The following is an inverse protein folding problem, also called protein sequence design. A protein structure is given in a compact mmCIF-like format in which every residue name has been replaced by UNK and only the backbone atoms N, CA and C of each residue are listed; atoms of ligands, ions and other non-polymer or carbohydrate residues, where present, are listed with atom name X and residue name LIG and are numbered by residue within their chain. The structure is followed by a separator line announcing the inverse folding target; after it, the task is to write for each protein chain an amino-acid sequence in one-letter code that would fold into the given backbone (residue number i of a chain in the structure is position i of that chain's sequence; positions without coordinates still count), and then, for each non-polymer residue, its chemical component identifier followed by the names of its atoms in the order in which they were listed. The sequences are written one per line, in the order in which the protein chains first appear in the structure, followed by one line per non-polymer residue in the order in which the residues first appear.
data_IF_030578909525
#
_entry.id   IF_030578909525
#
_cell.length_a   1.000
_cell.length_b   1.000
_cell.length_c   1.000
_cell.angle_alpha   90.00
_cell.angle_beta   90.00
_cell.angle_gamma   90.00
#
_symmetry.space_group_name_H-M   'P 1'
#
loop_
_entity.id
_entity.type
_entity.pdbx_description
1 polymer ?
#
# COMPACT_ATOMS: atom_id res chain seq x y z
N UNK A 1 -13.41 26.59 7.58
CA UNK A 1 -12.76 25.54 6.94
C UNK A 1 -12.54 24.48 8.15
N UNK A 2 -13.31 23.83 8.49
CA UNK A 2 -12.72 22.55 10.11
C UNK A 2 -12.11 21.59 9.04
N UNK A 3 -10.72 21.56 9.80
CA UNK A 3 -9.82 20.58 10.08
C UNK A 3 -9.87 19.60 10.90
N UNK A 4 -10.77 19.61 11.73
CA UNK A 4 -10.78 18.63 12.91
C UNK A 4 -11.23 17.50 12.59
N UNK A 5 -11.10 16.32 12.97
CA UNK A 5 -11.66 14.86 12.69
C UNK A 5 -12.76 15.03 13.55
N UNK A 6 -13.72 13.98 12.59
CA UNK A 6 -15.02 13.69 13.45
C UNK A 6 -14.70 12.74 15.00
N UNK A 7 -15.27 12.96 16.29
CA UNK A 7 -14.76 13.13 17.50
C UNK A 7 -14.69 11.12 17.57
N UNK A 8 -15.36 10.24 16.82
CA UNK A 8 -15.51 9.07 16.76
C UNK A 8 -13.93 8.48 15.74
N UNK A 9 -13.46 9.33 14.78
CA UNK A 9 -12.33 8.89 14.11
C UNK A 9 -11.27 9.03 14.87
N UNK A 10 -11.41 10.43 15.81
CA UNK A 10 -10.30 10.92 16.96
C UNK A 10 -9.88 10.09 17.85
N UNK A 11 -10.93 9.72 18.47
CA UNK A 11 -11.17 8.34 19.66
C UNK A 11 -10.43 7.07 19.21
N UNK A 12 -10.87 6.73 17.80
CA UNK A 12 -9.94 5.39 17.07
C UNK A 12 -8.71 6.09 16.79
N UNK A 13 -8.28 7.17 16.16
CA UNK A 13 -7.05 6.99 16.15
C UNK A 13 -6.39 7.32 17.54
N UNK A 14 -6.39 7.82 18.49
CA UNK A 14 -5.38 7.53 19.48
C UNK A 14 -6.00 5.96 20.26
N UNK A 15 -6.84 5.30 20.03
CA UNK A 15 -6.97 4.04 20.53
C UNK A 15 -5.36 3.44 19.75
N UNK A 16 -5.52 3.09 18.09
CA UNK A 16 -4.95 2.64 17.66
C UNK A 16 -3.44 2.93 17.97
N UNK A 17 -2.91 4.63 18.09
CA UNK A 17 -1.66 5.27 18.51
C UNK A 17 -1.25 4.65 19.88
N UNK A 18 -2.61 4.06 20.69
CA UNK A 18 -1.72 3.39 22.47
C UNK A 18 -1.32 2.00 21.52
N UNK A 19 -2.38 1.54 21.07
CA UNK A 19 -2.10 0.24 20.76
C UNK A 19 -0.90 -0.08 20.17
N UNK A 20 -0.44 0.70 19.04
CA UNK A 20 1.27 0.78 17.75
C UNK A 20 1.93 0.80 19.13
N UNK A 21 1.95 1.72 19.86
CA UNK A 21 3.08 2.33 21.36
C UNK A 21 3.39 0.67 22.35
N UNK A 22 2.24 0.63 22.67
CA UNK A 22 2.20 -0.26 23.62
C UNK A 22 2.69 -1.90 23.05
N UNK A 23 2.32 -2.27 21.90
CA UNK A 23 1.66 -3.51 21.88
C UNK A 23 2.85 -3.43 20.41
N UNK A 24 3.13 -2.56 19.73
CA UNK A 24 4.10 -3.08 18.34
C UNK A 24 5.21 -2.62 18.19
N UNK A 25 5.61 -0.99 18.64
CA UNK A 25 6.76 -0.38 18.37
C UNK A 25 7.69 -1.23 19.38
N UNK A 26 7.86 -1.99 20.28
CA UNK A 26 8.63 -2.52 21.35
C UNK A 26 9.06 -3.75 20.70
N UNK A 27 8.61 -4.38 19.92
CA UNK A 27 8.74 -5.64 18.80
C UNK A 27 9.93 -5.09 17.84
N UNK A 28 10.04 -3.54 17.38
CA UNK A 28 11.07 -3.51 16.73
C UNK A 28 12.55 -3.71 17.14
N UNK A 29 12.76 -3.43 17.96
CA UNK A 29 14.03 -3.35 19.04
C UNK A 29 14.68 -4.96 18.89
N UNK A 30 13.76 -5.69 18.89
CA UNK A 30 14.46 -6.95 19.18
C UNK A 30 14.20 -7.96 17.97
N UNK A 31 15.37 -8.20 16.76
CA UNK A 31 15.84 -8.81 15.54
C UNK A 31 15.06 -10.32 16.01
N UNK A 32 14.73 -10.60 17.13
CA UNK A 32 14.26 -12.20 17.19
C UNK A 32 12.67 -12.10 16.65
N UNK A 33 12.40 -10.63 16.66
CA UNK A 33 10.79 -10.94 16.05
C UNK A 33 10.62 -10.72 14.88
N UNK A 34 11.74 -10.48 13.65
CA UNK A 34 11.87 -10.83 12.40
C UNK A 34 12.05 -12.31 11.80
N UNK A 35 11.46 -12.55 10.79
CA UNK A 35 12.11 -13.26 9.81
C UNK A 35 13.05 -13.44 8.90
N UNK A 36 13.51 -13.89 8.33
CA UNK A 36 14.77 -14.27 7.01
C UNK A 36 15.36 -13.02 6.12
N UNK A 37 13.58 -12.45 5.97
CA UNK A 37 13.43 -11.63 5.17
C UNK A 37 13.08 -9.69 5.69
N UNK A 38 13.48 -10.07 6.83
CA UNK A 38 13.21 -8.53 7.94
C UNK A 38 11.75 -8.26 7.80
N UNK A 39 10.82 -9.09 8.17
CA UNK A 39 9.36 -9.27 8.40
C UNK A 39 9.03 -9.45 9.42
N UNK A 40 8.15 -9.07 10.53
CA UNK A 40 7.40 -10.09 11.22
C UNK A 40 7.29 -10.85 11.19
N UNK A 41 8.03 -12.13 12.22
CA UNK A 41 7.85 -13.48 12.16
C UNK A 41 6.43 -13.25 12.54
N UNK A 42 5.31 -14.90 11.93
CA UNK A 42 4.04 -15.18 11.58
C UNK A 42 3.72 -15.46 13.11
N UNK A 43 4.50 -15.75 13.65
CA UNK A 43 4.08 -16.35 14.91
C UNK A 43 3.42 -15.01 16.22
N UNK A 44 4.29 -14.02 15.99
CA UNK A 44 4.49 -12.86 16.68
C UNK A 44 3.14 -11.74 16.07
N UNK A 45 2.60 -12.14 14.86
CA UNK A 45 2.31 -11.51 13.88
C UNK A 45 0.55 -11.81 14.49
N UNK A 46 0.51 -13.36 14.27
CA UNK A 46 -1.05 -14.32 14.67
C UNK A 46 -1.39 -13.63 16.01
N UNK A 47 -0.32 -13.28 17.18
CA UNK A 47 -0.65 -12.59 18.35
C UNK A 47 -1.29 -11.71 18.52
N UNK A 48 -0.94 -10.84 17.58
CA UNK A 48 -0.82 -9.30 17.74
C UNK A 48 -1.95 -8.91 17.02
N UNK A 49 -2.37 -9.55 15.63
CA UNK A 49 -3.52 -10.23 15.46
C UNK A 49 -4.93 -10.20 16.12
N UNK A 50 -4.58 -11.40 16.77
CA UNK A 50 -5.56 -12.24 17.95
C UNK A 50 -6.47 -10.62 18.65
N UNK A 51 -4.67 -9.78 19.34
CA UNK A 51 -4.55 -8.44 20.21
C UNK A 51 -5.90 -7.47 19.55
N UNK A 52 -5.45 -7.45 18.26
CA UNK A 52 -5.91 -6.05 17.31
C UNK A 52 -7.59 -6.36 17.76
N UNK A 53 -7.71 -7.80 16.87
CA UNK A 53 -9.60 -7.73 17.16
C UNK A 53 -10.22 -8.52 18.06
N UNK A 54 -9.48 -8.02 19.29
CA UNK A 54 -10.12 -8.53 20.67
C UNK A 54 -10.24 -6.79 20.63
N UNK A 55 -9.28 -5.63 20.40
CA UNK A 55 -9.48 -4.23 20.76
C UNK A 55 -10.13 -3.68 19.79
N UNK A 56 -11.15 -4.41 18.92
CA UNK A 56 -11.62 -4.08 17.95
C UNK A 56 -11.09 -3.13 16.94
N UNK A 57 -9.84 -3.70 16.38
CA UNK A 57 -9.33 -2.65 15.71
C UNK A 57 -8.33 -3.26 14.39
N UNK A 58 -9.87 -3.63 13.79
CA UNK A 58 -9.31 -4.76 12.48
C UNK A 58 -9.76 -3.98 11.65
N UNK A 59 -9.26 -4.41 9.92
CA UNK A 59 -9.73 -4.23 8.37
C UNK A 59 -10.54 -2.45 8.46
N UNK A 60 -9.96 -2.22 9.17
CA UNK A 60 -10.57 -0.44 9.01
C UNK A 60 -11.66 -0.37 7.95
N UNK A 61 -11.00 -0.61 6.78
CA UNK A 61 -10.92 -0.16 5.12
C UNK A 61 -12.30 -1.32 5.00
N UNK A 62 -12.72 -2.36 5.36
CA UNK A 62 -13.84 -3.43 5.07
C UNK A 62 -15.39 -3.00 6.25
N UNK A 63 -16.31 -3.28 5.42
CA UNK A 63 -17.66 -2.74 5.98
C UNK A 63 -17.60 -3.79 7.54
N UNK A 64 -18.86 -3.13 8.07
CA UNK A 64 -18.48 -3.35 9.90
C UNK A 64 -19.97 -4.86 9.62
N UNK A 65 -20.86 -4.87 8.55
CA UNK A 65 -21.38 -6.46 9.05
C UNK A 65 -20.31 -7.76 8.14
N UNK A 66 -18.96 -7.51 7.68
CA UNK A 66 -18.18 -8.09 7.42
C UNK A 66 -17.21 -8.41 8.55
N UNK A 67 -16.70 -7.80 9.06
CA UNK A 67 -16.06 -7.93 10.60
C UNK A 67 -14.81 -6.61 10.26
N UNK A 68 -15.25 -5.85 9.49
CA UNK A 68 -14.54 -4.12 9.48
C UNK A 68 -14.28 -3.13 10.20
N UNK A 69 -13.83 -2.22 10.20
CA UNK A 69 -14.47 -0.71 10.74
C UNK A 69 -15.43 0.03 10.12
N UNK A 70 -15.59 0.13 8.92
CA UNK A 70 -16.32 1.00 7.59
C UNK A 70 -16.28 2.09 7.85
N UNK A 71 -15.18 1.87 7.74
CA UNK A 71 -14.26 3.73 7.82
C UNK A 71 -14.43 4.69 6.63
N UNK A 72 -14.48 5.77 6.47
CA UNK A 72 -14.73 6.58 5.61
C UNK A 72 -13.36 6.90 4.80
N UNK A 73 -12.64 7.33 3.98
CA UNK A 73 -11.61 7.48 3.48
C UNK A 73 -10.64 8.32 4.56
N UNK A 74 -11.30 9.71 4.61
CA UNK A 74 -10.66 10.67 6.01
C UNK A 74 -10.38 9.62 7.18
N UNK A 75 -11.33 8.88 7.82
CA UNK A 75 -10.95 7.68 8.97
C UNK A 75 -9.77 6.73 8.91
N UNK A 76 -9.70 6.50 7.25
CA UNK A 76 -8.71 5.71 6.85
C UNK A 76 -7.27 6.20 6.94
N UNK A 77 -7.29 7.54 6.66
CA UNK A 77 -6.40 8.00 6.66
C UNK A 77 -5.62 8.60 8.12
N UNK A 78 -6.82 8.61 9.35
CA UNK A 78 -6.13 8.87 10.65
C UNK A 78 -6.28 7.71 11.31
N UNK A 79 -6.40 6.25 10.89
CA UNK A 79 -5.93 4.85 11.50
C UNK A 79 -4.90 4.28 10.55
N UNK A 80 -4.58 4.34 9.42
CA UNK A 80 -3.26 4.22 8.55
C UNK A 80 -2.04 5.01 9.29
N UNK A 81 -2.05 6.06 9.14
CA UNK A 81 -0.82 7.05 9.70
C UNK A 81 -0.55 6.71 10.94
N UNK A 82 -1.27 6.41 11.85
CA UNK A 82 -0.69 5.72 13.03
C UNK A 82 -0.53 4.38 13.41
N UNK A 83 -1.24 3.39 12.42
CA UNK A 83 -0.55 2.33 12.13
C UNK A 83 0.46 2.31 11.48
N UNK A 84 1.04 2.57 10.80
CA UNK A 84 1.74 2.94 10.31
C UNK A 84 3.51 3.89 11.24
N UNK A 85 3.03 3.85 12.25
CA UNK A 85 4.73 4.14 13.14
C UNK A 85 5.12 3.07 13.72
N UNK A 86 4.51 2.21 13.08
CA UNK A 86 5.59 0.99 12.69
C UNK A 86 5.49 0.17 11.69
N UNK A 87 6.79 -0.38 11.24
CA UNK A 87 6.75 -0.98 9.91
C UNK A 87 6.31 -2.46 9.89
N UNK A 88 5.83 -3.13 11.58
CA UNK A 88 4.52 -4.25 11.35
C UNK A 88 3.33 -3.92 11.24
N UNK A 89 2.36 -2.13 11.33
CA UNK A 89 1.77 -2.20 12.14
C UNK A 89 0.82 -2.51 10.92
N UNK A 90 0.67 -2.39 9.66
CA UNK A 90 0.25 -2.23 8.58
C UNK A 90 -0.76 -3.94 8.54
N UNK A 91 0.48 -4.94 8.92
CA UNK A 91 0.39 -6.33 8.79
C UNK A 91 -1.29 -6.93 9.84
N UNK A 92 -0.21 -5.99 10.98
CA UNK A 92 -1.10 -6.33 12.49
C UNK A 92 -2.34 -5.82 12.33
N UNK A 93 -3.24 -4.95 11.84
CA UNK A 93 -4.66 -4.79 11.62
C UNK A 93 -5.37 -5.13 10.20
N UNK A 94 -4.59 -5.89 9.40
CA UNK A 94 -4.94 -5.87 7.84
C UNK A 94 -5.26 -4.85 7.17
N UNK A 95 -4.52 -3.89 6.93
CA UNK A 95 -4.48 -2.93 6.64
C UNK A 95 -3.22 -2.48 5.52
N UNK A 96 -2.75 -3.93 5.01
CA UNK A 96 -1.19 -3.54 4.44
C UNK A 96 -1.63 -3.69 3.15
N UNK A 97 -0.65 -3.34 1.91
CA UNK A 97 -0.68 -4.01 0.51
C UNK A 97 -0.01 -4.89 0.45
N UNK A 98 -0.49 -6.29 -0.77
CA UNK A 98 -1.55 -5.77 -1.65
C UNK A 98 -2.89 -5.79 -1.07
N UNK A 99 -3.20 -6.15 -0.02
CA UNK A 99 -4.70 -7.06 0.27
C UNK A 99 -5.43 -6.07 0.71
N UNK A 100 -5.29 -4.89 0.93
CA UNK A 100 -6.18 -3.71 1.59
C UNK A 100 -6.49 -3.02 0.38
N UNK A 101 -5.97 -3.19 -0.84
CA UNK A 101 -6.34 -2.79 -2.10
C UNK A 101 -7.24 -3.62 -3.01
N UNK A 102 -6.85 -4.54 -2.28
CA UNK A 102 -7.39 -6.13 -3.41
C UNK A 102 -8.86 -6.47 -2.42
N UNK A 103 -8.86 -6.80 -1.46
CA UNK A 103 -10.29 -6.27 -0.50
C UNK A 103 -11.02 -5.19 -1.10
N UNK A 104 -10.81 -4.12 -0.97
CA UNK A 104 -11.46 -3.15 -1.66
C UNK A 104 -12.44 -3.21 -3.03
N UNK A 105 -11.37 -3.42 -3.66
CA UNK A 105 -11.74 -3.94 -5.42
C UNK A 105 -12.99 -5.01 -5.01
N UNK A 106 -12.35 -6.11 -4.43
CA UNK A 106 -13.61 -7.15 -4.46
C UNK A 106 -14.73 -7.13 -3.78
N UNK A 107 -14.73 -6.16 -2.83
CA UNK A 107 -15.81 -5.62 -2.16
C UNK A 107 -16.89 -5.10 -2.91
N UNK A 108 -15.76 -4.35 -3.90
CA UNK A 108 -17.13 -3.61 -4.85
C UNK A 108 -17.59 -4.17 -5.73
N UNK A 109 -17.17 -5.34 -6.44
CA UNK A 109 -17.00 -6.31 -8.04
C UNK A 109 -17.57 -7.21 -8.11
N UNK A 110 -17.46 -8.21 -6.67
CA UNK A 110 -18.38 -9.31 -6.52
C UNK A 110 -19.86 -8.58 -6.18
N UNK A 111 -20.39 -9.40 -7.06
CA UNK A 111 -22.00 -9.37 -7.15
C UNK A 111 -22.77 -9.73 -6.31
N UNK A 112 -22.06 -11.08 -5.47
CA UNK A 112 -23.30 -12.50 -4.85
C UNK A 112 -22.59 -12.56 -3.60
N UNK A 113 -23.40 -12.68 -2.63
CA UNK A 113 -22.41 -13.18 -0.76
C UNK A 113 -22.09 -14.36 -1.24
N UNK A 114 -22.12 -15.41 -2.38
CA UNK A 114 -21.34 -16.36 -2.28
C UNK A 114 -19.85 -16.36 -3.07
N UNK A 115 -20.24 -15.71 -3.84
CA UNK A 115 -18.62 -15.13 -4.41
C UNK A 115 -17.60 -14.66 -3.07
N UNK A 116 -18.29 -13.00 -2.42
CA UNK A 116 -17.75 -12.67 -1.22
C UNK A 116 -17.31 -13.76 -0.19
N UNK A 117 -17.94 -14.73 0.43
CA UNK A 117 -17.72 -15.46 1.36
C UNK A 117 -16.67 -16.17 0.90
N UNK A 118 -16.62 -16.79 -0.73
CA UNK A 118 -15.48 -17.31 -1.23
C UNK A 118 -13.98 -16.35 -1.18
N UNK A 119 -14.33 -15.74 -1.74
CA UNK A 119 -12.74 -14.80 -2.36
C UNK A 119 -12.74 -13.59 -1.31
N UNK A 120 -13.48 -12.85 -0.54
CA UNK A 120 -13.47 -11.89 -0.02
C UNK A 120 -13.26 -12.15 1.79
N UNK A 121 -14.27 -12.70 2.00
CA UNK A 121 -14.24 -13.12 3.48
C UNK A 121 -12.92 -13.47 4.11
N UNK A 122 -12.12 -14.67 3.53
CA UNK A 122 -11.10 -14.76 4.19
C UNK A 122 -10.06 -14.32 4.10
N UNK A 123 -9.54 -12.83 3.25
CA UNK A 123 -8.90 -11.71 3.16
C UNK A 123 -9.11 -11.36 4.36
N UNK A 124 -10.62 -11.05 4.90
CA UNK A 124 -11.13 -9.76 5.75
C UNK A 124 -10.59 -10.59 7.17
N UNK A 125 -10.73 -11.85 7.00
CA UNK A 125 -10.87 -12.55 8.67
C UNK A 125 -9.43 -12.98 8.34
N UNK A 126 -8.14 -12.27 7.87
CA UNK A 126 -6.69 -12.83 7.56
C UNK A 126 -6.42 -14.08 8.00
N UNK A 127 -7.41 -14.70 7.31
CA UNK A 127 -7.20 -16.62 7.06
C UNK A 127 -5.90 -16.37 5.71
N UNK A 128 -6.41 -16.17 4.59
CA UNK A 128 -5.82 -15.97 3.38
C UNK A 128 -5.15 -14.42 3.08
N UNK A 129 -4.23 -14.66 2.11
CA UNK A 129 -4.00 -13.70 1.71
C UNK A 129 -3.69 -13.20 0.21
N UNK A 130 -3.77 -12.05 -0.52
CA UNK A 130 -3.86 -12.26 -2.43
C UNK A 130 -2.54 -11.37 -2.74
N UNK A 131 -2.63 -11.59 -3.85
CA UNK A 131 -1.91 -10.90 -4.99
C UNK A 131 -2.85 -10.54 -5.98
N UNK A 132 -2.29 -8.97 -6.29
CA UNK A 132 -2.72 -8.65 -7.84
C UNK A 132 -1.69 -8.87 -9.04
N UNK A 133 -2.23 -9.44 -9.92
CA UNK A 133 -0.95 -9.81 -10.95
C UNK A 133 -1.13 -9.56 -11.91
N UNK A 134 -0.54 -7.81 -12.78
CA UNK A 134 -1.00 -7.01 -13.72
C UNK A 134 0.73 -6.75 -14.16
N UNK A 135 1.66 -6.44 -13.47
CA UNK A 135 2.76 -6.01 -14.19
C UNK A 135 3.36 -6.97 -14.94
N UNK A 136 4.09 -6.64 -16.46
CA UNK A 136 4.86 -7.78 -17.03
C UNK A 136 6.16 -7.68 -17.13
N UNK A 137 7.21 -8.22 -17.39
CA UNK A 137 8.69 -8.08 -18.09
C UNK A 137 8.62 -7.89 -19.46
N UNK A 138 10.16 -7.31 -19.82
CA UNK A 138 9.89 -6.97 -21.44
C UNK A 138 10.01 -8.24 -21.89
N UNK A 139 9.37 -8.05 -22.91
CA UNK A 139 8.92 -6.83 -23.92
C UNK A 139 7.40 -6.91 -23.92
N UNK A 140 6.84 -7.02 -22.34
CA UNK A 140 5.50 -6.72 -22.15
C UNK A 140 5.34 -5.54 -21.90
N UNK A 141 4.30 -5.21 -21.26
CA UNK A 141 3.36 -4.21 -20.53
C UNK A 141 4.08 -3.02 -19.54
N UNK A 142 5.80 -3.94 -18.91
CA UNK A 142 5.34 -3.37 -17.87
C UNK A 142 4.25 -3.17 -17.04
N UNK A 143 4.60 -2.03 -16.50
CA UNK A 143 3.10 -1.36 -15.17
C UNK A 143 2.16 -0.42 -16.14
N UNK A 144 2.09 -0.30 -17.47
CA UNK A 144 1.13 -0.17 -18.20
C UNK A 144 0.20 -0.90 -18.61
N UNK A 145 -1.11 -1.28 -17.89
CA UNK A 145 -1.89 -1.97 -18.31
C UNK A 145 -2.57 -1.90 -19.88
N UNK A 146 -2.51 -0.44 -20.34
CA UNK A 146 -3.48 0.08 -21.57
C UNK A 146 -1.90 -0.04 -22.73
N UNK A 147 -1.14 -0.50 -22.44
CA UNK A 147 0.16 -1.14 -23.64
C UNK A 147 0.04 -2.61 -23.80
N UNK A 148 0.80 -2.85 -24.22
CA UNK A 148 1.11 -3.94 -25.11
C UNK A 148 0.83 -5.50 -24.50
N UNK A 149 0.22 -5.74 -23.34
CA UNK A 149 -0.27 -6.71 -22.46
C UNK A 149 0.08 -8.20 -23.23
N UNK A 150 1.34 -9.10 -22.89
CA UNK A 150 1.40 -10.09 -23.50
C UNK A 150 1.15 -11.60 -22.71
N UNK A 151 0.29 -11.37 -21.87
CA UNK A 151 -0.21 -12.19 -21.14
C UNK A 151 -2.05 -12.55 -21.52
N UNK A 152 -1.87 -13.73 -21.83
CA UNK A 152 -3.13 -13.73 -22.73
C UNK A 152 -4.09 -14.60 -22.31
N UNK A 153 -5.50 -14.39 -22.26
CA UNK A 153 -6.91 -15.43 -21.52
C UNK A 153 -7.95 -16.10 -22.83
N UNK A 154 -7.39 -17.06 -23.46
CA UNK A 154 -8.27 -17.59 -24.57
C UNK A 154 -9.34 -18.11 -23.88
N UNK A 155 -10.53 -18.02 -24.78
CA UNK A 155 -11.87 -18.51 -24.33
C UNK A 155 -12.28 -19.56 -24.44
N UNK A 156 -12.30 -20.83 -23.88
CA UNK A 156 -12.37 -22.21 -24.39
C UNK A 156 -13.80 -22.85 -23.71
N UNK A 157 -15.03 -22.69 -24.24
CA UNK A 157 -16.27 -23.10 -23.40
C UNK A 157 -16.62 -22.10 -22.61
N UNK A 158 -16.49 -22.87 -21.43
CA UNK A 158 -16.90 -22.11 -19.99
C UNK A 158 -15.53 -21.71 -18.83
N UNK A 159 -14.42 -21.74 -19.96
CA UNK A 159 -13.27 -21.42 -19.38
C UNK A 159 -12.46 -20.43 -19.84
N UNK A 160 -11.37 -20.02 -19.52
CA UNK A 160 -10.48 -19.22 -20.07
C UNK A 160 -9.06 -19.78 -19.89
N UNK A 161 -8.33 -20.27 -20.93
CA UNK A 161 -6.89 -20.49 -21.33
C UNK A 161 -5.80 -19.49 -21.28
N UNK A 162 -4.69 -19.49 -19.47
CA UNK A 162 -4.29 -18.55 -19.65
C UNK A 162 -2.63 -18.64 -19.66
N UNK A 163 -1.54 -18.05 -21.19
CA UNK A 163 -0.56 -18.13 -21.13
C UNK A 163 0.13 -16.80 -21.06
N UNK A 164 1.19 -16.45 -20.30
CA UNK A 164 2.18 -15.84 -20.13
C UNK A 164 2.91 -15.67 -19.02
N UNK A 165 3.73 -14.38 -18.69
CA UNK A 165 4.34 -14.12 -17.20
C UNK A 165 4.06 -12.83 -16.80
N UNK A 166 4.00 -12.71 -15.83
CA UNK A 166 3.86 -11.51 -14.89
C UNK A 166 5.26 -11.50 -14.08
N UNK A 167 5.78 -10.20 -13.52
CA UNK A 167 6.70 -10.12 -12.33
C UNK A 167 6.55 -9.06 -11.75
N UNK A 168 7.22 -8.45 -10.30
CA UNK A 168 7.06 -7.85 -9.15
C UNK A 168 5.60 -8.00 -9.17
N UNK A 169 5.22 -8.83 -8.52
CA UNK A 169 3.90 -9.76 -7.93
C UNK A 169 4.60 -9.78 -6.26
N UNK A 170 3.98 -8.55 -5.69
CA UNK A 170 3.73 -8.27 -3.95
C UNK A 170 3.23 -9.74 -3.58
N UNK A 171 3.65 -9.98 -2.66
CA UNK A 171 3.02 -11.15 -1.64
C UNK A 171 2.68 -12.34 -2.19
N UNK A 172 3.26 -12.58 -3.54
CA UNK A 172 2.56 -14.01 -4.10
C UNK A 172 3.06 -15.13 -3.51
N UNK A 173 4.02 -15.43 -3.05
CA UNK A 173 4.17 -16.73 -2.19
C UNK A 173 3.40 -17.11 -0.95
N UNK A 174 3.31 -16.09 -0.55
CA UNK A 174 1.90 -16.04 0.96
C UNK A 174 0.95 -15.54 0.48
N UNK A 175 0.61 -15.49 -1.07
CA UNK A 175 -1.27 -15.57 -1.62
C UNK A 175 -2.06 -16.52 -1.59
N UNK A 176 -2.85 -17.14 -1.52
CA UNK A 176 -3.63 -17.80 -2.24
C UNK A 176 -4.46 -17.72 -2.87
N UNK A 177 -4.91 -16.36 -2.82
CA UNK A 177 -6.24 -15.79 -4.14
C UNK A 177 -5.16 -14.69 -4.68
N UNK A 178 -5.26 -15.05 -6.24
CA UNK A 178 -5.22 -14.04 -7.07
C UNK A 178 -5.81 -13.44 -7.81
N UNK A 179 -5.43 -12.28 -8.56
CA UNK A 179 -6.43 -11.26 -9.17
C UNK A 179 -5.41 -11.14 -10.60
N UNK A 180 -5.77 -11.52 -11.42
CA UNK A 180 -5.36 -11.75 -12.54
C UNK A 180 -5.45 -10.84 -13.51
N UNK A 181 -4.62 -9.65 -14.40
CA UNK A 181 -5.28 -8.84 -15.50
C UNK A 181 -4.44 -9.65 -16.90
N UNK A 182 -5.34 -10.11 -17.58
CA UNK A 182 -4.97 -10.71 -19.20
C UNK A 182 -5.95 -10.09 -20.26
N UNK A 183 -5.15 -10.56 -21.08
CA UNK A 183 -5.88 -9.94 -22.68
C UNK A 183 -6.42 -10.88 -23.20
N UNK A 184 -8.22 -10.76 -23.69
CA UNK A 184 -9.23 -11.30 -23.88
C UNK A 184 -9.08 -11.41 -25.75
N UNK A 185 -8.63 -10.26 -26.14
CA UNK A 185 -8.55 -9.57 -27.66
C UNK A 185 -7.81 -8.58 -27.86
N UNK A 186 -7.64 -8.05 -29.02
CA UNK A 186 -6.78 -7.61 -29.68
C UNK A 186 -6.99 -6.03 -29.92
N UNK A 187 -8.00 -5.59 -29.10
CA UNK A 187 -8.32 -3.99 -28.52
C UNK A 187 -7.34 -3.18 -27.16
N UNK A 188 -6.42 -2.55 -27.79
CA UNK A 188 -5.72 -2.11 -27.11
C UNK A 188 -6.07 -1.70 -25.56
N UNK A 189 -7.30 -1.37 -25.36
CA UNK A 189 -7.58 -0.99 -24.21
C UNK A 189 -8.99 -1.38 -23.56
N UNK A 190 -9.99 -1.89 -24.64
CA UNK A 190 -10.76 -2.68 -23.88
C UNK A 190 -10.73 -4.38 -24.31
N UNK A 191 -9.17 -4.68 -24.59
CA UNK A 191 -8.80 -5.93 -24.79
C UNK A 191 -8.67 -6.73 -23.25
N UNK A 192 -8.65 -6.05 -22.54
CA UNK A 192 -8.09 -6.43 -20.96
C UNK A 192 -9.25 -7.33 -20.26
N UNK A 193 -8.91 -8.29 -19.25
CA UNK A 193 -10.03 -8.80 -18.36
C UNK A 193 -9.41 -8.87 -17.29
N UNK A 194 -10.18 -9.06 -15.90
CA UNK A 194 -9.78 -9.53 -14.72
C UNK A 194 -10.36 -10.89 -14.66
N UNK A 195 -9.43 -11.46 -13.75
CA UNK A 195 -9.42 -13.14 -13.15
C UNK A 195 -9.47 -12.79 -11.93
N UNK A 196 -9.93 -14.07 -11.35
CA UNK A 196 -9.59 -14.60 -9.60
C UNK A 196 -9.09 -16.24 -10.16
N UNK A 197 -8.17 -16.36 -9.74
CA UNK A 197 -7.54 -17.71 -9.14
C UNK A 197 -6.96 -18.33 -7.84
N UNK A 198 -6.93 -19.47 -7.65
CA UNK A 198 -6.60 -19.56 -6.46
C UNK A 198 -5.16 -20.63 -6.57
N UNK A 199 -4.49 -20.65 -5.15
CA UNK A 199 -3.06 -20.89 -5.82
C UNK A 199 -2.97 -22.10 -6.43
N UNK A 200 -3.79 -23.14 -5.57
CA UNK A 200 -3.99 -24.73 -6.07
C UNK A 200 -4.22 -24.99 -7.30
N UNK A 201 -4.80 -23.96 -7.95
CA UNK A 201 -5.74 -24.55 -9.55
C UNK A 201 -3.95 -24.81 -10.34
N UNK A 202 -3.23 -26.03 -11.07
CA UNK A 202 -2.75 -26.39 -11.83
C UNK A 202 -2.38 -25.36 -13.27
N UNK A 203 -1.31 -25.18 -13.61
CA UNK A 203 -0.85 -24.39 -15.04
C UNK A 203 -0.24 -22.77 -14.87
N UNK A 204 0.14 -22.93 -13.69
CA UNK A 204 1.00 -21.89 -13.17
C UNK A 204 1.99 -21.69 -12.29
N UNK A 205 3.28 -21.21 -11.64
CA UNK A 205 4.14 -21.46 -11.13
C UNK A 205 4.79 -20.12 -10.74
N UNK A 206 5.67 -20.12 -9.41
CA UNK A 206 5.98 -19.01 -8.86
C UNK A 206 7.70 -19.87 -9.81
N UNK A 207 8.30 -18.55 -10.24
CA UNK A 207 9.22 -18.93 -11.14
C UNK A 207 10.64 -18.80 -10.09
N UNK A 208 10.52 -17.33 -9.42
CA UNK A 208 11.78 -16.98 -8.51
C UNK A 208 10.78 -15.90 -7.50
N UNK A 209 11.26 -15.39 -6.35
CA UNK A 209 11.73 -14.77 -5.67
C UNK A 209 12.39 -13.41 -6.08
N UNK A 210 11.91 -12.12 -6.68
CA UNK A 210 13.30 -11.40 -7.32
C UNK A 210 13.39 -10.55 -5.81
N UNK A 211 14.91 -10.57 -5.88
CA UNK A 211 15.86 -10.06 -4.99
C UNK A 211 16.05 -8.39 -5.35
N UNK A 212 15.68 -7.51 -4.28
CA UNK A 212 15.44 -6.19 -4.30
C UNK A 212 16.18 -5.68 -3.23
N UNK A 213 16.06 -4.46 -2.99
CA UNK A 213 17.06 -3.76 -2.64
C UNK A 213 16.76 -3.49 -1.13
N UNK A 214 15.35 -4.29 -0.56
CA UNK A 214 14.75 -4.41 0.43
C UNK A 214 14.49 -3.53 1.68
N UNK A 215 13.71 -3.48 2.81
CA UNK A 215 13.07 -4.91 3.08
C UNK A 215 12.29 -5.94 2.15
N UNK A 216 12.36 -6.96 2.04
CA UNK A 216 11.12 -7.77 0.99
C UNK A 216 9.78 -8.21 1.30
N UNK A 217 8.75 -7.45 0.58
CA UNK A 217 7.54 -7.40 1.01
C UNK A 217 6.93 -8.44 1.78
N UNK A 218 6.22 -8.90 2.54
CA UNK A 218 5.36 -9.87 3.60
C UNK A 218 4.95 -10.88 2.52
N UNK A 219 5.70 -12.03 1.81
CA UNK A 219 5.30 -13.41 0.94
C UNK A 219 5.74 -13.01 -0.56
N UNK A 220 6.87 -12.47 -0.26
CA UNK A 220 7.44 -11.69 -1.69
C UNK A 220 7.46 -10.96 -2.24
N UNK A 221 8.52 -10.71 -3.21
CA UNK A 221 7.66 -9.85 -4.92
C UNK A 221 8.43 -10.88 -5.72
N UNK A 222 7.93 -11.66 -6.72
CA UNK A 222 8.05 -12.89 -7.09
C UNK A 222 7.75 -12.65 -8.81
N UNK A 223 7.85 -13.51 -9.83
CA UNK A 223 7.57 -13.65 -11.08
C UNK A 223 7.03 -14.97 -11.41
N UNK A 224 6.02 -14.53 -11.55
CA UNK A 224 4.94 -15.84 -11.95
C UNK A 224 5.62 -16.37 -13.38
N UNK A 225 4.99 -17.45 -14.06
CA UNK A 225 4.58 -18.13 -14.81
C UNK A 225 3.51 -18.89 -15.12
N UNK A 226 2.87 -18.31 -16.73
CA UNK A 226 1.50 -19.32 -16.39
C UNK A 226 1.37 -20.24 -17.96
N UNK A 227 1.18 -21.43 -17.62
CA UNK A 227 1.09 -21.86 -19.22
C UNK A 227 0.23 -23.27 -18.69
N UNK A 228 -1.44 -22.88 -19.40
CA UNK A 228 -2.14 -23.25 -19.78
C UNK A 228 -2.86 -23.32 -18.20
N UNK A 229 -2.97 -22.32 -17.23
CA UNK A 229 -3.80 -22.33 -16.35
C UNK A 229 -5.15 -21.79 -16.59
N UNK A 230 -5.97 -22.79 -16.32
CA UNK A 230 -7.73 -22.50 -16.24
C UNK A 230 -8.42 -22.00 -15.50
N UNK A 231 -8.98 -20.82 -15.86
CA UNK A 231 -9.79 -20.19 -14.74
C UNK A 231 -11.78 -20.50 -15.61
N UNK A 232 -12.31 -20.15 -14.76
CA UNK A 232 -13.90 -21.05 -14.80
C UNK A 232 -14.29 -19.06 -15.30
N UNK A 233 -15.45 -19.58 -16.16
CA UNK A 233 -15.80 -18.00 -16.73
C UNK A 233 -16.35 -17.10 -15.60
N UNK A 234 -17.09 -17.92 -14.36
CA UNK A 234 -17.63 -17.17 -13.56
C UNK A 234 -16.44 -16.65 -12.33
N UNK A 235 -15.30 -16.84 -12.26
CA UNK A 235 -14.51 -16.29 -11.54
C UNK A 235 -13.68 -14.80 -12.32
N UNK A 236 -14.72 -14.80 -13.57
CA UNK A 236 -14.06 -13.52 -14.36
C UNK A 236 -14.41 -12.19 -13.84
N UNK A 237 -13.96 -11.35 -13.15
CA UNK A 237 -14.79 -10.05 -12.33
C UNK A 237 -14.86 -8.78 -13.70
N UNK A 238 -16.06 -8.43 -13.59
CA UNK A 238 -16.49 -7.43 -14.42
C UNK A 238 -17.26 -8.26 -15.97
N UNK A 239 -17.23 -7.28 -16.90
CA UNK A 239 -17.49 -7.65 -18.23
C UNK A 239 -16.10 -8.38 -18.85
N UNK A 240 -16.33 -8.94 -20.35
CA UNK A 240 -15.16 -9.12 -20.69
C UNK A 240 -14.51 -7.92 -21.52
N UNK A 241 -13.26 -7.57 -21.31
CA UNK A 241 -13.34 -6.01 -21.96
C UNK A 241 -12.53 -5.50 -20.95
N UNK A 242 -13.38 -5.14 -19.22
CA UNK A 242 -13.25 -4.38 -18.34
C UNK A 242 -11.99 -4.32 -17.44
N UNK A 243 -10.90 -4.94 -18.07
CA UNK A 243 -9.79 -4.74 -17.11
C UNK A 243 -8.68 -3.93 -16.91
N UNK A 244 -8.76 -2.83 -18.06
CA UNK A 244 -8.43 -1.54 -17.12
C UNK A 244 -9.45 -0.54 -16.48
N UNK A 245 -10.63 -0.85 -16.78
CA UNK A 245 -11.92 -0.30 -15.57
C UNK A 245 -11.26 -0.92 -14.29
N UNK A 246 -11.29 -2.16 -14.18
CA UNK A 246 -11.13 -3.27 -12.76
C UNK A 246 -9.59 -2.47 -12.33
N UNK A 247 -8.85 -2.31 -12.94
CA UNK A 247 -7.38 -1.79 -12.29
C UNK A 247 -7.31 -0.36 -11.99
N UNK A 248 -8.06 0.23 -12.68
CA UNK A 248 -8.53 1.50 -12.04
C UNK A 248 -9.27 2.05 -10.53
N UNK A 249 -10.20 1.10 -10.64
CA UNK A 249 -10.79 0.69 -9.46
C UNK A 249 -10.00 0.26 -8.49
N UNK A 250 -8.94 -0.42 -8.58
CA UNK A 250 -8.07 -1.22 -7.66
C UNK A 250 -6.65 -0.20 -7.32
N UNK A 251 -6.50 0.52 -8.18
CA UNK A 251 -5.65 1.16 -8.24
C UNK A 251 -5.52 2.79 -7.58
N UNK A 252 -7.18 3.12 -7.08
CA UNK A 252 -7.19 4.66 -7.25
C UNK A 252 -6.93 4.68 -5.57
N UNK A 253 -7.85 4.06 -5.00
CA UNK A 253 -7.71 4.06 -3.69
C UNK A 253 -6.21 3.25 -2.73
N UNK A 254 -5.42 2.68 -3.52
CA UNK A 254 -4.33 2.07 -3.34
C UNK A 254 -3.33 2.90 -3.12
N UNK A 255 -3.21 4.04 -3.91
CA UNK A 255 -2.26 4.95 -4.16
C UNK A 255 -2.70 5.90 -3.27
N UNK A 256 -3.63 6.53 -2.61
CA UNK A 256 -3.91 7.09 -1.32
C UNK A 256 -3.51 6.22 -0.20
N UNK A 257 -4.20 5.11 0.42
CA UNK A 257 -3.50 4.24 1.34
C UNK A 257 -1.93 3.91 1.10
N UNK A 258 -1.34 4.04 0.10
CA UNK A 258 0.43 4.05 0.33
C UNK A 258 0.72 5.43 1.10
N UNK A 259 0.18 6.38 0.80
CA UNK A 259 0.34 7.95 1.26
C UNK A 259 -0.16 7.99 2.58
N UNK A 260 -0.92 7.61 3.18
CA UNK A 260 -1.40 7.38 4.55
C UNK A 260 -0.23 6.42 5.42
N UNK A 261 0.20 5.28 4.80
CA UNK A 261 1.30 4.65 5.27
C UNK A 261 2.66 5.42 5.23
N UNK A 262 2.95 5.94 4.30
CA UNK A 262 4.38 6.74 4.28
C UNK A 262 4.45 7.64 5.33
N UNK A 263 2.80 8.54 5.38
CA UNK A 263 3.61 9.65 6.60
C UNK A 263 3.40 9.05 7.77
N UNK A 264 2.61 7.83 8.28
CA UNK A 264 3.41 7.23 9.55
C UNK A 264 4.43 6.75 9.83
N UNK A 265 5.33 6.23 8.74
CA UNK A 265 6.75 6.22 8.48
C UNK A 265 7.51 7.46 8.78
N UNK A 266 6.88 8.28 7.95
CA UNK A 266 7.77 9.39 8.00
C UNK A 266 7.56 9.86 9.30
N UNK A 267 6.44 9.85 10.15
CA UNK A 267 6.18 10.49 11.37
C UNK A 267 7.11 9.47 11.87
N UNK A 268 7.39 8.31 12.36
CA UNK A 268 8.47 7.25 12.99
C UNK A 268 9.60 7.74 12.97
N UNK A 269 10.13 8.50 11.94
CA UNK A 269 11.58 8.75 11.57
C UNK A 269 11.92 10.29 12.18
N UNK A 270 10.84 11.25 12.31
CA UNK A 270 11.28 12.32 13.16
C UNK A 270 10.92 12.13 14.31
N UNK A 271 10.53 11.03 14.86
CA UNK A 271 10.48 10.83 16.38
C UNK A 271 11.57 9.96 16.82
N UNK A 272 12.00 8.86 16.26
CA UNK A 272 13.36 8.43 16.67
C UNK A 272 14.41 10.02 16.66
N UNK A 273 14.70 10.24 15.45
CA UNK A 273 15.45 11.48 15.53
C UNK A 273 15.62 12.75 16.62
N UNK A 274 14.15 12.88 16.78
CA UNK A 274 14.04 14.14 18.40
C UNK A 274 14.34 13.63 19.16
N UNK A 275 13.96 12.20 19.44
CA UNK A 275 14.33 11.63 20.58
C UNK A 275 16.15 11.45 20.96
N UNK A 276 16.61 11.07 20.25
CA UNK A 276 18.18 10.85 19.76
C UNK A 276 18.94 12.19 20.19
N UNK A 277 18.46 13.19 19.17
CA UNK A 277 18.83 14.65 18.71
C UNK A 277 18.60 15.11 20.70
N UNK A 278 18.18 15.16 21.14
CA UNK A 278 17.81 15.53 22.80
C UNK A 278 18.96 15.07 23.57
N UNK A 279 18.83 13.69 23.83
CA UNK A 279 20.05 13.11 24.39
C UNK A 279 21.39 12.86 24.00
N UNK A 280 21.64 13.15 22.98
CA UNK A 280 23.20 13.43 22.40
C UNK A 280 23.59 14.45 22.48
N UNK A 281 24.86 14.29 23.06
CA UNK A 281 25.53 15.51 23.41
C UNK A 281 27.33 15.28 22.53
N UNK A 282 27.42 16.51 21.55
CA UNK A 282 28.53 16.85 21.00
C UNK A 282 28.92 18.17 20.94
N UNK A 283 30.78 18.30 21.14
CA UNK A 283 31.14 19.67 21.33
C UNK A 283 30.02 20.86 22.37
N UNK A 284 29.76 20.07 23.54
CA UNK A 284 29.48 20.98 24.17
C UNK A 284 27.95 20.80 24.81
N UNK A 285 27.45 20.95 23.90
CA UNK A 285 26.02 20.83 23.43
C UNK A 285 25.06 19.77 23.23
N UNK A 286 24.26 19.29 23.67
CA UNK A 286 23.00 18.43 22.79
C UNK A 286 22.48 19.06 21.58
N UNK A 287 22.57 17.56 20.34
CA UNK A 287 22.46 18.24 19.45
C UNK A 287 21.42 18.75 18.79
N UNK A 288 20.19 18.78 19.81
CA UNK A 288 18.93 19.55 19.66
C UNK A 288 19.11 21.40 19.90
N UNK A 289 20.47 21.41 20.73
CA UNK A 289 20.90 22.87 21.07
C UNK A 289 21.52 23.29 19.40
N UNK A 290 21.83 22.85 18.21
CA UNK A 290 22.39 23.38 17.26
C UNK A 290 21.45 23.89 16.04
N UNK A 291 21.34 24.71 16.09
CA UNK A 291 20.13 25.71 14.94
C UNK A 291 20.45 24.62 13.51
N UNK A 292 21.19 24.58 12.93
CA UNK A 292 21.46 23.31 11.55
C UNK A 292 20.56 21.74 12.22
N UNK A 293 20.14 21.07 13.26
CA UNK A 293 19.58 20.37 13.25
C UNK A 293 18.35 21.33 13.85
N UNK A 294 18.24 21.93 14.26
CA UNK A 294 16.32 22.35 14.24
C UNK A 294 15.84 22.98 12.83
N UNK A 295 16.55 23.53 12.45
CA UNK A 295 16.48 23.77 10.88
C UNK A 295 15.93 22.35 9.97
N UNK A 296 16.60 21.38 9.86
CA UNK A 296 16.55 20.16 9.70
C UNK A 296 15.27 19.78 9.82
N UNK A 297 14.85 19.20 11.51
CA UNK A 297 13.89 18.94 12.25
C UNK A 297 12.09 19.70 11.53
N UNK A 298 12.70 21.13 11.52
CA UNK A 298 11.85 21.51 11.18
C UNK A 298 11.08 21.64 9.56
N UNK A 299 12.00 21.63 9.15
CA UNK A 299 12.32 21.54 7.59
C UNK A 299 10.74 19.83 7.36
N UNK A 300 11.75 18.80 7.98
CA UNK A 300 10.78 17.54 7.31
C UNK A 300 9.38 17.49 8.48
N UNK A 301 9.51 18.24 9.22
CA UNK A 301 7.87 18.74 10.26
C UNK A 301 6.88 19.35 9.09
N UNK A 302 7.21 20.15 8.46
CA UNK A 302 6.60 21.12 7.57
C UNK A 302 6.13 20.26 6.21
N UNK A 303 7.16 19.18 5.20
CA UNK A 303 6.92 18.49 4.92
C UNK A 303 5.68 17.19 4.74
N UNK A 304 6.12 16.66 5.90
CA UNK A 304 4.95 15.76 6.46
C UNK A 304 3.57 16.31 6.45
N UNK A 305 3.60 17.85 7.42
CA UNK A 305 2.18 18.26 7.55
C UNK A 305 1.57 18.51 5.99
N UNK A 306 2.46 19.13 5.09
CA UNK A 306 1.93 19.30 3.52
C UNK A 306 1.07 18.03 3.17
N UNK A 307 2.01 16.91 3.88
CA UNK A 307 1.71 15.18 3.12
C UNK A 307 0.16 15.34 3.52
N UNK A 308 -0.12 15.50 4.47
CA UNK A 308 -1.10 14.94 5.18
C UNK A 308 -2.33 16.18 4.95
N UNK A 309 -2.15 17.10 4.75
CA UNK A 309 -3.23 17.57 4.15
C UNK A 309 -3.55 17.39 2.83
N UNK A 310 -2.37 17.19 1.52
CA UNK A 310 -2.51 17.14 0.14
C UNK A 310 -3.49 15.72 0.42
N UNK A 311 -3.23 14.56 1.48
CA UNK A 311 -3.81 13.26 1.60
C UNK A 311 -4.89 13.29 2.01
N UNK A 312 -5.08 14.46 2.88
CA UNK A 312 -6.73 13.94 3.60
C UNK A 312 -7.67 14.81 2.38
N UNK A 313 -6.98 16.06 1.89
CA UNK A 313 -7.95 16.64 0.89
C UNK A 313 -8.23 15.60 -0.50
N UNK A 314 -7.44 14.27 -0.31
CA UNK A 314 -7.83 13.81 -1.68
C UNK A 314 -8.70 12.65 -1.05
N UNK A 315 -8.35 12.23 0.10
CA UNK A 315 -9.54 11.24 1.01
C UNK A 315 -11.28 12.07 1.20
N UNK A 316 -11.25 13.22 1.44
CA UNK A 316 -12.07 13.91 1.35
C UNK A 316 -12.97 13.95 0.54
N UNK A 317 -12.41 14.30 -0.67
CA UNK A 317 -12.75 14.30 -2.40
C UNK A 317 -13.53 12.82 -2.67
N UNK A 318 -12.94 11.80 -2.32
CA UNK A 318 -13.52 10.56 -2.39
C UNK A 318 -14.65 10.04 -1.89
N UNK A 319 -14.71 10.64 -0.44
CA UNK A 319 -15.59 10.32 0.11
C UNK A 319 -17.14 11.28 -0.12
N UNK A 320 -16.71 12.38 -0.77
CA UNK A 320 -17.63 13.17 -1.39
C UNK A 320 -18.47 12.51 -2.73
N UNK A 321 -17.72 11.40 -2.69
CA UNK A 321 -18.02 10.73 -4.57
C UNK A 321 -16.98 11.08 -5.64
N UNK A 322 -16.26 11.95 -5.27
CA UNK A 322 -15.34 12.44 -6.50
C UNK A 322 -14.51 11.56 -6.71
N UNK A 323 -13.80 11.08 -7.92
CA UNK A 323 -12.59 10.40 -8.47
C UNK A 323 -11.15 10.83 -7.98
N UNK A 324 -10.89 12.02 -7.31
CA UNK A 324 -9.78 12.81 -6.77
C UNK A 324 -8.99 12.56 -7.47
N UNK A 325 -8.66 12.55 -9.01
CA UNK A 325 -7.27 11.51 -9.69
C UNK A 325 -5.98 12.41 -9.35
N UNK A 326 -6.44 13.70 -9.45
CA UNK A 326 -5.71 14.85 -9.34
C UNK A 326 -4.90 14.88 -8.31
N UNK A 327 -5.47 15.08 -7.04
CA UNK A 327 -5.54 14.93 -5.68
C UNK A 327 -4.74 14.10 -5.29
N UNK A 328 -5.16 13.17 -5.48
CA UNK A 328 -4.09 11.12 -5.29
C UNK A 328 -2.80 11.35 -5.44
N UNK A 329 -2.91 12.29 -7.25
CA UNK A 329 -1.57 12.14 -7.95
C UNK A 329 -0.71 13.10 -7.24
N UNK A 330 -1.19 14.16 -6.77
CA UNK A 330 -0.64 15.11 -5.77
C UNK A 330 0.10 14.87 -4.84
N UNK A 331 -0.95 13.92 -3.78
CA UNK A 331 -0.40 13.42 -2.73
C UNK A 331 0.63 12.30 -2.84
N UNK A 332 0.70 11.86 -3.83
CA UNK A 332 1.43 10.14 -3.87
C UNK A 332 2.93 10.95 -4.32
N UNK A 333 2.85 11.99 -5.69
CA UNK A 333 4.08 12.74 -5.66
C UNK A 333 4.88 13.28 -4.19
N UNK A 334 4.43 13.90 -3.83
CA UNK A 334 5.11 14.59 -2.53
C UNK A 334 5.07 13.57 -1.46
N UNK A 335 4.24 13.15 -0.69
CA UNK A 335 4.49 11.94 0.19
C UNK A 335 5.71 11.13 -0.33
N UNK A 336 5.61 10.44 -1.51
CA UNK A 336 6.89 9.56 -1.94
C UNK A 336 8.38 10.43 -1.36
N UNK A 337 8.09 11.78 -1.68
CA UNK A 337 9.57 12.38 -1.70
C UNK A 337 9.92 12.81 -0.21
N UNK A 338 8.75 12.89 0.82
CA UNK A 338 8.59 13.26 2.07
C UNK A 338 8.85 11.58 2.56
N UNK A 339 8.87 10.52 2.45
CA UNK A 339 9.01 9.31 3.07
C UNK A 339 10.59 9.59 3.31
N UNK A 340 11.40 9.50 1.55
CA UNK A 340 12.98 9.63 1.41
C UNK A 340 13.58 10.85 2.09
N UNK A 341 12.87 11.67 2.53
CA UNK A 341 13.65 12.92 3.04
C UNK A 341 13.68 12.69 4.57
N UNK A 342 12.47 12.07 5.06
CA UNK A 342 12.40 11.78 6.73
C UNK A 342 13.40 11.06 7.01
N UNK A 343 13.67 9.80 6.27
CA UNK A 343 14.47 8.77 6.43
C UNK A 343 16.25 8.88 6.26
N UNK A 344 16.22 10.06 5.27
CA UNK A 344 17.42 10.49 5.03
C UNK A 344 18.03 11.35 5.97
N UNK A 345 16.89 12.13 6.61
CA UNK A 345 17.71 13.29 7.59
C UNK A 345 17.42 12.63 8.99
N UNK A 346 16.44 11.49 9.17
CA UNK A 346 16.77 11.00 10.78
C UNK A 346 17.76 9.96 10.82
N UNK A 347 18.44 9.15 9.44
CA UNK A 347 19.56 8.62 9.59
C UNK A 347 20.64 9.67 9.67
N UNK A 348 20.88 11.05 9.35
CA UNK A 348 21.81 11.83 9.05
C UNK A 348 21.65 12.84 10.48
N UNK A 349 20.23 12.51 11.24
CA UNK A 349 20.57 13.13 12.43
C UNK A 349 21.29 12.38 13.61
N UNK A 350 20.82 10.81 13.46
CA UNK A 350 21.06 9.93 14.56
C UNK A 350 22.10 9.21 13.64
N UNK A 351 23.42 9.35 13.03
CA UNK A 351 24.58 9.12 12.90
C UNK A 351 24.41 7.54 12.30
N UNK A 352 25.92 7.18 13.31
CA UNK A 352 26.40 5.41 13.00
C UNK A 352 24.96 4.81 13.33
N UNK A 353 24.47 5.35 14.46
CA UNK A 353 23.43 4.51 15.20
C UNK A 353 21.70 4.35 14.11
N UNK A 354 21.55 5.83 12.97
CA UNK A 354 20.56 5.55 12.51
C UNK A 354 21.41 4.57 11.41
N UNK A 355 22.32 4.73 10.77
CA UNK A 355 22.63 3.65 9.68
C UNK A 355 23.11 2.10 10.54
N UNK A 356 23.24 2.14 11.40
CA UNK A 356 22.79 0.34 11.76
C UNK A 356 21.56 -0.03 12.06
N UNK A 357 21.48 -0.97 12.52
CA UNK A 357 20.14 -1.88 12.58
C UNK A 357 19.51 -1.92 14.13
N UNK A 358 20.28 -1.25 14.64
CA UNK A 358 20.12 -0.71 16.56
C UNK A 358 18.76 0.34 15.89
N UNK A 359 18.04 0.58 15.23
CA UNK A 359 17.30 1.49 14.45
C UNK A 359 16.15 1.09 13.41
N UNK A 360 15.34 1.17 13.41
CA UNK A 360 14.51 0.88 12.08
C UNK A 360 14.40 1.65 11.08
N UNK A 361 15.64 2.51 10.79
CA UNK A 361 15.51 4.21 10.32
C UNK A 361 16.35 3.23 9.02
N UNK A 362 17.12 2.25 8.91
CA UNK A 362 17.64 1.86 7.69
C UNK A 362 16.90 0.80 7.09
N UNK A 363 16.45 0.21 7.54
CA UNK A 363 14.60 -0.35 6.85
C UNK A 363 13.79 0.23 6.14
N UNK A 364 13.76 1.67 6.65
CA UNK A 364 12.50 2.55 6.20
C UNK A 364 13.61 3.13 5.07
N UNK A 365 14.71 3.35 5.21
CA UNK A 365 15.33 4.35 3.81
C UNK A 365 15.08 3.58 2.41
N UNK A 366 15.40 2.03 2.68
CA UNK A 366 15.62 0.75 2.00
C UNK A 366 14.17 0.75 1.36
N UNK A 367 13.35 0.96 1.93
CA UNK A 367 11.72 0.47 1.68
C UNK A 367 11.25 2.33 0.90
N UNK A 368 11.74 3.43 1.67
CA UNK A 368 11.43 4.61 1.22
C UNK A 368 11.56 4.48 -0.34
N UNK A 369 12.79 4.13 -1.24
CA UNK A 369 13.28 3.79 -2.53
C UNK A 369 11.87 3.69 -3.49
N UNK A 370 11.41 2.57 -2.98
CA UNK A 370 10.37 1.96 -3.67
C UNK A 370 8.92 2.80 -3.48
N UNK A 371 8.69 4.02 -3.00
CA UNK A 371 7.64 4.76 -2.97
C UNK A 371 7.71 5.29 -4.12
N UNK A 372 8.52 6.28 -5.00
CA UNK A 372 8.37 6.68 -6.15
C UNK A 372 8.18 5.96 -7.26
N UNK A 373 8.50 4.29 -7.18
CA UNK A 373 8.30 3.23 -8.27
C UNK A 373 6.66 2.75 -8.46
N UNK A 374 6.35 2.33 -7.05
CA UNK A 374 5.05 1.61 -7.14
C UNK A 374 3.99 2.25 -7.18
N UNK A 375 2.82 1.67 -7.86
CA UNK A 375 1.42 1.99 -8.24
C UNK A 375 1.90 3.30 -9.13
N UNK A 376 2.44 3.10 -10.08
CA UNK A 376 2.66 3.98 -10.93
C UNK A 376 3.93 5.05 -10.57
N UNK A 377 5.29 5.78 -10.93
CA UNK A 377 6.36 6.32 -10.95
C UNK A 377 5.74 7.59 -10.91
N UNK A 378 6.89 8.51 -9.97
CA UNK A 378 6.49 9.92 -10.00
C UNK A 378 6.12 10.57 -11.07
N UNK A 379 6.87 10.28 -12.04
CA UNK A 379 6.91 10.67 -13.39
C UNK A 379 5.44 10.43 -14.23
N UNK A 380 4.87 9.24 -13.53
CA UNK A 380 3.39 9.17 -14.45
C UNK A 380 2.25 9.93 -13.71
N UNK A 381 2.42 10.00 -12.39
CA UNK A 381 2.17 11.03 -11.88
C UNK A 381 1.86 12.34 -12.24
N UNK A 382 3.15 12.90 -12.69
CA UNK A 382 3.30 14.49 -12.99
C UNK A 382 2.62 14.92 -14.24
N UNK A 383 2.88 13.41 -15.46
CA UNK A 383 1.98 13.79 -16.44
C UNK A 383 0.44 13.68 -16.18
N UNK A 384 0.13 12.88 -15.35
CA UNK A 384 -1.38 12.97 -14.86
C UNK A 384 -2.02 14.42 -14.73
N UNK A 385 -1.20 15.14 -13.80
CA UNK A 385 -1.18 16.34 -13.83
C UNK A 385 -1.24 18.00 -14.57
N UNK A 386 -0.08 17.33 -15.59
CA UNK A 386 0.49 18.25 -16.60
C UNK A 386 -0.96 18.39 -17.68
N UNK A 387 -1.71 16.81 -17.53
CA UNK A 387 -2.41 16.35 -18.75
C UNK A 387 -4.08 17.21 -17.97
N UNK A 388 -3.78 17.15 -16.87
CA UNK A 388 -5.45 17.82 -16.12
C UNK A 388 -5.07 19.41 -16.19
N UNK A 389 -4.22 20.28 -16.08
CA UNK A 389 -3.70 21.38 -16.09
C UNK A 389 -3.79 21.79 -17.37
N UNK A 390 -3.37 21.03 -18.71
CA UNK A 390 -3.98 21.56 -20.03
C UNK A 390 -5.14 21.33 -20.53
N UNK A 391 -5.84 20.49 -19.51
CA UNK A 391 -7.49 20.42 -19.69
C UNK A 391 -8.61 21.58 -19.17
N UNK A 392 -8.18 21.74 -18.05
CA UNK A 392 -8.60 22.58 -17.11
C UNK A 392 -8.52 24.13 -17.18
N UNK A 393 -7.03 24.37 -17.51
CA UNK A 393 -6.77 25.51 -17.36
C UNK A 393 -6.45 26.12 -15.76
N UNK A 394 -7.49 27.81 -16.13
CA UNK A 394 -7.47 27.83 -14.88
C UNK A 394 -7.83 27.51 -13.57
N UNK A 395 -9.60 26.46 -14.25
CA UNK A 395 -10.24 25.98 -12.93
C UNK A 395 -9.40 24.84 -12.85
N UNK A 396 -8.39 24.43 -13.14
CA UNK A 396 -7.11 23.52 -12.43
C UNK A 396 -7.19 23.69 -11.21
N UNK A 397 -7.15 25.13 -10.76
CA UNK A 397 -6.89 25.68 -9.38
C UNK A 397 -8.25 25.92 -8.39
N UNK A 398 -9.89 25.59 -9.04
CA UNK A 398 -11.01 25.47 -8.57
C UNK A 398 -10.51 25.03 -7.64
N UNK A 399 -11.42 25.26 -6.13
CA UNK A 399 -11.43 24.78 -4.49
C UNK A 399 -13.31 23.32 -5.03
N UNK A 400 -13.46 23.17 -5.87
CA UNK A 400 -15.00 22.53 -5.75
C UNK A 400 -14.74 21.85 -6.63
#
# INVERSE_FOLDING_TARGET
MDFSLPPEVEALRLKVRAFVAEHVLPLEADRANYDKYENIRLDVLEHLRAKAKASGLWAPQMPRERGGLGLPMVGWCAFYEEANRSIFGPLVFNCCAPDDGNMSLLNKVLKSEAQKDRWLQPLIDGKLRSAFVMTEPAPGSGSDPGGMMLTNAEKRGNKYVVHGRKWFISGAEGAAHFILVARTSDGPRNGLSGFLFHKDQPGWKIIRRIPIMGPEEFGGTCELEFDGLEIPEENRLLEEGDGLRLTQIRLGPARLTHCMRWLGLSKRCLEIAHAYVQERQAFGLTLAGRESVQIMLGDVAAEIEKGRLLTMHAAWKLDCGDKARKEISMAKIHVADVLHKASDTAIQLCGARGYSKDTVLEWIYRYARCARLVDGASEVHKMVLAKAYAKEGNDFWSWG
#
